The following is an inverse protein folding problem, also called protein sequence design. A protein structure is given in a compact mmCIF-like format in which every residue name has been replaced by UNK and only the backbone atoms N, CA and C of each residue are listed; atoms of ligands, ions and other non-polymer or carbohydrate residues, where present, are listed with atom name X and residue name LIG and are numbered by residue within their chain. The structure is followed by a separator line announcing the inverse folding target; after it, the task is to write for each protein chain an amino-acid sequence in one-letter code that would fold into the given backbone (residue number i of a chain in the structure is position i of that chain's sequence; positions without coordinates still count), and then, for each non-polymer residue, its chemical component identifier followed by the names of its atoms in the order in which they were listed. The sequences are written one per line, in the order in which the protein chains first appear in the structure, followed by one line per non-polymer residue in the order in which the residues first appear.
data_IF_247658675429
#
_entry.id   IF_247658675429
#
_cell.length_a   1.000
_cell.length_b   1.000
_cell.length_c   1.000
_cell.angle_alpha   90.00
_cell.angle_beta   90.00
_cell.angle_gamma   90.00
#
_symmetry.space_group_name_H-M   'P 1'
#
loop_
_entity.id
_entity.type
_entity.pdbx_description
1 polymer ?
#
# COMPACT_ATOMS: atom_id res chain seq x y z
N UNK A 1 -1.69 22.58 18.81
CA UNK A 1 -3.07 21.19 18.13
C UNK A 1 -1.54 20.19 18.07
N UNK A 2 -1.77 19.32 18.65
CA UNK A 2 -0.58 18.65 18.93
C UNK A 2 -1.25 17.28 17.62
N UNK A 3 0.39 17.70 16.33
CA UNK A 3 0.47 16.81 15.28
C UNK A 3 0.49 15.31 15.63
N UNK A 4 -0.12 14.38 16.21
CA UNK A 4 0.10 12.98 16.29
C UNK A 4 1.17 12.50 14.95
N UNK A 5 2.52 12.34 14.91
CA UNK A 5 3.49 12.10 14.11
C UNK A 5 3.38 10.55 13.62
N UNK A 6 2.26 10.15 12.45
CA UNK A 6 1.68 8.84 12.41
C UNK A 6 2.99 8.13 11.22
N UNK A 7 3.65 7.16 11.93
CA UNK A 7 4.32 6.79 11.12
C UNK A 7 4.00 6.28 9.56
N UNK A 8 4.41 6.17 8.48
CA UNK A 8 4.01 5.36 7.50
C UNK A 8 4.48 4.01 7.05
N UNK A 9 3.51 3.28 6.75
CA UNK A 9 4.02 1.88 6.90
C UNK A 9 3.30 1.28 5.17
N UNK A 10 4.41 0.34 4.58
CA UNK A 10 4.32 0.02 3.14
C UNK A 10 3.41 -1.59 3.37
N UNK A 11 2.22 -1.33 2.41
CA UNK A 11 1.95 -3.18 2.98
C UNK A 11 1.38 -3.53 1.55
N UNK A 12 1.54 -4.87 1.34
CA UNK A 12 1.18 -5.49 0.01
C UNK A 12 0.12 -6.56 0.43
N UNK A 13 -0.03 -7.07 -1.08
CA UNK A 13 -0.71 -8.36 -1.33
C UNK A 13 -0.32 -9.30 0.15
N UNK A 14 -1.46 -10.22 0.64
CA UNK A 14 -0.86 -11.54 1.57
C UNK A 14 0.21 -12.32 0.53
N UNK A 15 -0.33 -12.73 -0.87
CA UNK A 15 0.46 -13.81 -1.49
C UNK A 15 1.97 -13.46 -1.70
N UNK A 16 2.55 -11.96 -1.78
CA UNK A 16 3.60 -11.20 -2.03
C UNK A 16 4.73 -11.88 -0.76
N UNK A 17 6.20 -12.55 -1.52
CA UNK A 17 6.79 -13.22 -0.25
C UNK A 17 7.43 -12.48 0.06
N UNK A 18 7.81 -11.00 -0.21
CA UNK A 18 8.94 -10.06 0.10
C UNK A 18 8.28 -9.36 1.20
N UNK A 19 8.38 -10.01 2.39
CA UNK A 19 8.57 -9.35 3.78
C UNK A 19 9.89 -7.89 4.14
N UNK A 20 10.45 -7.87 3.05
CA UNK A 20 11.36 -6.66 3.34
C UNK A 20 11.85 -6.10 1.90
N UNK A 21 11.79 -4.76 1.47
CA UNK A 21 12.05 -4.02 0.71
C UNK A 21 13.63 -2.98 0.81
N UNK A 22 14.03 -2.48 0.37
CA UNK A 22 15.33 -1.76 0.52
C UNK A 22 14.68 -0.53 0.15
N UNK A 23 14.92 0.51 0.71
CA UNK A 23 14.68 1.97 -0.33
C UNK A 23 14.70 2.10 -1.59
N UNK A 24 15.80 2.04 -2.32
CA UNK A 24 16.06 1.74 -3.74
C UNK A 24 15.31 0.98 -4.20
N UNK A 25 14.84 -0.78 -3.78
CA UNK A 25 13.97 -0.99 -4.44
C UNK A 25 12.47 -0.61 -4.15
N UNK A 26 12.05 0.10 -3.36
CA UNK A 26 11.07 0.81 -3.35
C UNK A 26 10.71 1.85 -4.06
N UNK A 27 11.58 3.03 -4.45
CA UNK A 27 11.63 3.74 -5.48
C UNK A 27 11.80 2.89 -6.58
N UNK A 28 12.07 2.33 -7.04
CA UNK A 28 12.24 1.22 -8.28
C UNK A 28 10.69 1.06 -8.41
N UNK A 29 9.93 0.63 -7.65
CA UNK A 29 8.04 0.20 -7.84
C UNK A 29 7.76 1.31 -8.45
N UNK A 30 8.05 2.54 -7.05
CA UNK A 30 6.67 3.55 -7.08
C UNK A 30 7.38 4.48 -8.73
N UNK A 31 8.81 4.54 -9.03
CA UNK A 31 8.92 5.08 -9.88
C UNK A 31 8.69 4.30 -11.67
N UNK A 32 7.76 2.81 -11.13
CA UNK A 32 7.61 2.31 -12.42
C UNK A 32 8.92 1.87 -13.24
N UNK A 33 9.67 1.79 -12.48
CA UNK A 33 11.23 1.16 -13.51
C UNK A 33 11.73 -0.20 -12.80
N UNK A 34 10.38 -1.18 -11.59
CA UNK A 34 10.40 -2.54 -11.62
C UNK A 34 9.01 -2.63 -11.21
N UNK A 35 8.66 -3.53 -12.36
CA UNK A 35 7.24 -3.72 -12.65
C UNK A 35 6.73 -5.52 -12.29
N UNK A 36 8.12 -6.34 -11.66
CA UNK A 36 7.69 -7.53 -11.23
C UNK A 36 8.32 -7.77 -10.31
N UNK A 37 7.47 -8.42 -9.10
CA UNK A 37 8.38 -9.13 -7.91
C UNK A 37 9.48 -10.45 -8.56
N UNK A 38 10.06 -10.59 -7.54
CA UNK A 38 11.08 -11.72 -7.56
C UNK A 38 10.61 -12.97 -8.09
N UNK A 39 9.62 -13.93 -8.14
CA UNK A 39 8.68 -14.64 -8.39
C UNK A 39 8.16 -14.11 -9.90
N UNK A 40 8.54 -13.25 -10.43
CA UNK A 40 8.41 -12.60 -11.81
C UNK A 40 6.37 -12.35 -11.92
N UNK A 41 5.97 -12.50 -10.55
CA UNK A 41 4.70 -11.98 -10.91
C UNK A 41 4.35 -10.18 -10.98
N UNK A 42 3.73 -9.68 -11.30
CA UNK A 42 3.36 -8.78 -11.72
C UNK A 42 3.00 -7.71 -11.05
N UNK A 43 3.78 -6.40 -10.53
CA UNK A 43 3.74 -5.35 -9.37
C UNK A 43 2.08 -4.81 -9.55
N UNK A 44 1.19 -4.36 -9.12
CA UNK A 44 0.33 -3.11 -8.98
C UNK A 44 0.47 -2.48 -8.19
N UNK A 45 0.63 -1.42 -8.48
CA UNK A 45 0.73 -0.06 -7.34
C UNK A 45 -0.03 0.20 -7.39
N UNK A 46 -0.73 0.60 -6.01
CA UNK A 46 -1.73 2.31 -5.88
C UNK A 46 -1.39 2.79 -4.77
N UNK A 47 -1.64 3.99 -5.51
CA UNK A 47 -1.56 5.44 -4.78
C UNK A 47 -2.49 6.02 -4.07
N UNK A 48 -2.39 7.60 -3.49
CA UNK A 48 -3.69 8.25 -3.17
C UNK A 48 -3.07 9.38 -4.14
N UNK A 49 -3.91 10.20 -3.77
CA UNK A 49 -3.59 11.22 -4.56
C UNK A 49 -2.98 12.73 -4.44
N UNK A 50 -2.27 13.03 -5.47
CA UNK A 50 -1.53 13.94 -4.93
C UNK A 50 -0.91 14.80 -3.87
N UNK A 51 -2.69 15.40 -3.90
CA UNK A 51 -2.67 16.65 -2.82
C UNK A 51 -2.82 15.76 -1.28
N UNK A 52 -3.02 14.46 -1.52
CA UNK A 52 -3.40 13.94 0.18
C UNK A 52 -2.11 14.08 0.75
N UNK A 53 -1.89 14.27 1.79
CA UNK A 53 -0.93 14.85 3.66
C UNK A 53 -0.23 13.08 3.72
N UNK A 54 -0.95 12.17 3.26
CA UNK A 54 0.14 10.58 3.72
C UNK A 54 0.97 10.42 2.22
N UNK A 55 0.24 10.30 0.90
CA UNK A 55 0.99 10.60 0.00
C UNK A 55 2.04 11.27 -0.01
N UNK A 56 2.18 12.58 0.08
CA UNK A 56 3.11 13.99 0.44
C UNK A 56 4.36 13.20 1.04
N UNK A 57 3.63 12.84 2.32
CA UNK A 57 4.81 12.49 3.23
C UNK A 57 5.71 11.09 3.23
N UNK A 58 4.50 9.80 2.11
CA UNK A 58 5.09 8.64 1.63
C UNK A 58 6.41 9.06 0.39
N UNK A 59 6.35 10.10 -0.35
CA UNK A 59 6.92 10.40 -0.96
C UNK A 59 8.16 11.01 -0.77
N UNK A 60 8.61 11.72 0.40
CA UNK A 60 9.58 12.80 1.17
C UNK A 60 10.31 11.86 1.83
N UNK A 61 9.54 10.78 2.31
CA UNK A 61 10.09 10.03 3.73
C UNK A 61 10.68 8.94 3.42
N UNK A 62 9.71 8.05 2.63
CA UNK A 62 10.40 7.12 2.09
C UNK A 62 10.55 6.47 1.19
N UNK A 63 10.28 7.52 -0.10
CA UNK A 63 11.23 7.43 -1.62
C UNK A 63 12.35 8.17 -1.52
N UNK A 64 11.83 9.47 -0.57
CA UNK A 64 13.10 10.47 -1.01
C UNK A 64 13.00 11.29 -2.27
N UNK A 65 11.70 11.20 -2.47
CA UNK A 65 11.24 12.40 -3.82
C UNK A 65 10.56 13.34 -3.40
N UNK A 66 10.01 14.14 -4.25
CA UNK A 66 9.13 15.29 -4.23
C UNK A 66 8.03 15.13 -5.04
N UNK A 67 7.19 15.13 -4.18
CA UNK A 67 5.66 14.68 -5.34
C UNK A 67 5.15 14.91 -5.98
N UNK A 68 5.75 16.44 -6.82
CA UNK A 68 5.92 17.17 -7.73
C UNK A 68 7.12 15.64 -8.77
N UNK A 69 7.83 15.81 -8.25
CA UNK A 69 8.53 14.39 -9.51
C UNK A 69 8.21 13.53 -9.73
N UNK A 70 7.59 12.69 -8.57
CA UNK A 70 7.16 11.45 -8.48
C UNK A 70 5.87 11.54 -10.08
N UNK A 71 4.85 12.48 -9.80
CA UNK A 71 4.19 12.49 -10.38
C UNK A 71 4.24 13.15 -12.24
N UNK A 72 5.75 13.87 -12.09
CA UNK A 72 6.36 13.90 -13.59
C UNK A 72 7.15 13.13 -13.97
N UNK A 73 7.41 12.22 -13.52
CA UNK A 73 7.56 10.80 -13.87
C UNK A 73 6.56 9.74 -14.87
N UNK A 74 5.16 10.17 -13.76
CA UNK A 74 4.42 8.97 -14.28
C UNK A 74 3.53 9.28 -15.55
N UNK A 75 3.50 10.99 -15.58
CA UNK A 75 2.93 11.71 -16.98
C UNK A 75 4.04 11.64 -17.59
N UNK A 76 5.03 11.24 -17.63
CA UNK A 76 6.26 11.32 -18.80
C UNK A 76 5.87 9.81 -19.82
N UNK A 77 5.43 8.73 -18.64
CA UNK A 77 5.21 7.49 -18.98
C UNK A 77 3.64 7.05 -19.17
N UNK A 78 2.83 8.11 -19.07
CA UNK A 78 1.64 8.09 -19.91
C UNK A 78 2.01 8.67 -20.95
N UNK A 79 2.45 9.61 -21.00
CA UNK A 79 2.25 10.84 -22.61
C UNK A 79 3.27 10.10 -23.61
N UNK A 80 4.31 9.57 -23.01
CA UNK A 80 5.08 8.96 -24.21
C UNK A 80 4.88 7.18 -24.50
N UNK A 81 3.43 7.10 -24.15
CA UNK A 81 2.67 5.12 -24.58
C UNK A 81 3.66 4.50 -23.75
N UNK A 82 4.82 4.98 -23.17
CA UNK A 82 6.14 3.60 -22.69
C UNK A 82 5.32 3.19 -21.20
N UNK A 83 4.35 3.52 -20.78
CA UNK A 83 4.39 2.53 -19.49
C UNK A 83 3.21 3.08 -19.40
N UNK A 84 2.23 2.19 -18.06
CA UNK A 84 1.45 2.46 -17.05
C UNK A 84 1.42 3.34 -15.77
N UNK A 85 0.84 4.11 -15.37
CA UNK A 85 0.82 5.27 -13.94
C UNK A 85 0.56 3.88 -12.92
N UNK A 86 0.72 4.13 -11.75
CA UNK A 86 -0.28 3.90 -10.34
C UNK A 86 -1.37 3.82 -10.34
N UNK A 87 -2.35 3.25 -9.89
CA UNK A 87 -3.76 3.52 -10.09
C UNK A 87 -4.13 4.12 -8.97
N UNK A 88 -4.46 5.38 -8.66
CA UNK A 88 -4.70 6.05 -7.95
C UNK A 88 -6.31 6.24 -7.65
N UNK A 89 -6.05 6.01 -5.74
CA UNK A 89 -7.56 5.41 -4.94
C UNK A 89 -7.97 7.03 -4.47
N UNK A 90 -9.18 6.76 -3.67
CA UNK A 90 -9.60 7.83 -2.75
C UNK A 90 -9.09 7.96 -1.71
N UNK A 91 -9.05 6.96 -1.06
CA UNK A 91 -9.16 7.02 0.55
C UNK A 91 -7.86 5.82 0.95
N UNK A 92 -7.58 5.82 2.30
CA UNK A 92 -6.28 5.09 3.05
C UNK A 92 -7.33 3.82 2.71
N UNK A 93 -8.69 3.45 3.53
CA UNK A 93 -9.66 2.13 3.50
C UNK A 93 -9.17 1.66 1.53
N UNK A 94 -9.77 2.60 0.70
CA UNK A 94 -9.49 2.19 -0.76
C UNK A 94 -8.81 1.13 -1.30
N UNK A 95 -7.29 2.36 -0.66
CA UNK A 95 -6.02 1.28 -1.16
C UNK A 95 -5.83 -0.10 -0.61
N UNK A 96 -6.56 0.12 1.07
CA UNK A 96 -6.00 -1.34 1.57
C UNK A 96 -6.88 -2.29 1.11
N UNK A 97 -8.11 -1.85 0.37
CA UNK A 97 -8.98 -2.50 0.19
C UNK A 97 -8.87 -3.52 -1.65
N UNK A 98 -7.91 -2.42 -2.39
CA UNK A 98 -7.40 -2.60 -3.67
C UNK A 98 -5.95 -3.84 -3.43
N UNK A 99 -5.61 -3.16 -2.44
CA UNK A 99 -4.21 -3.75 -1.62
C UNK A 99 -4.38 -5.64 -1.52
N UNK A 100 -5.99 -5.71 -1.13
CA UNK A 100 -5.99 -7.03 -0.66
C UNK A 100 -6.83 -7.59 -1.74
N UNK A 101 -7.20 -7.27 -2.80
CA UNK A 101 -8.44 -7.70 -3.84
C UNK A 101 -7.48 -7.98 -4.88
N UNK A 102 -6.25 -6.85 -4.87
CA UNK A 102 -5.20 -7.46 -6.42
C UNK A 102 -3.83 -8.61 -6.28
N UNK A 103 -3.54 -9.49 -6.23
CA UNK A 103 -2.29 -10.03 -6.34
C UNK A 103 -1.26 -9.21 -6.83
N UNK A 104 -0.40 -9.53 -6.01
CA UNK A 104 1.13 -8.97 -6.34
C UNK A 104 1.16 -7.24 -6.03
N UNK A 105 -0.08 -6.85 -5.83
CA UNK A 105 -0.27 -5.15 -4.73
C UNK A 105 0.61 -4.62 -3.59
N UNK A 106 0.82 -3.39 -4.41
CA UNK A 106 1.52 -2.75 -2.92
C UNK A 106 1.16 -1.60 -3.17
N UNK A 107 0.86 -0.90 -1.82
CA UNK A 107 0.75 0.67 -1.64
C UNK A 107 1.45 0.99 -0.13
N UNK A 108 0.61 1.60 0.51
CA UNK A 108 1.37 2.77 1.88
C UNK A 108 -0.09 3.28 2.43
N UNK A 109 -0.22 2.99 3.83
CA UNK A 109 -0.91 3.77 4.57
C UNK A 109 -0.85 4.34 6.23
N UNK A 110 -1.22 5.13 6.81
CA UNK A 110 -0.69 5.83 7.82
C UNK A 110 -0.67 4.37 9.08
N UNK A 111 0.61 4.53 10.33
CA UNK A 111 0.48 3.39 11.12
C UNK A 111 -0.65 3.82 12.01
N UNK A 112 -1.38 4.90 12.49
CA UNK A 112 -2.72 4.79 12.96
C UNK A 112 -3.56 4.06 12.32
N UNK A 113 -3.65 3.68 11.16
CA UNK A 113 -4.94 2.85 10.38
C UNK A 113 -4.10 1.45 10.60
N UNK A 114 -2.66 0.95 10.99
CA UNK A 114 -2.38 -0.10 11.25
C UNK A 114 -2.93 -0.55 12.09
N UNK A 115 -2.74 0.27 13.18
CA UNK A 115 -2.98 0.03 14.86
C UNK A 115 -4.72 -0.51 14.57
N UNK A 116 -5.57 0.37 14.14
CA UNK A 116 -7.07 0.29 14.48
C UNK A 116 -7.47 -1.00 14.04
N UNK A 117 -6.56 -1.74 12.51
CA UNK A 117 -6.67 -2.84 12.12
C UNK A 117 -6.47 -4.21 12.90
N UNK A 118 -5.13 -4.03 13.83
CA UNK A 118 -4.76 -4.88 14.85
C UNK A 118 -5.36 -4.47 15.83
N UNK A 119 -6.35 -3.87 16.74
CA UNK A 119 -7.39 -3.69 17.74
C UNK A 119 -8.47 -4.55 17.04
N UNK A 120 -9.13 -4.04 16.24
CA UNK A 120 -10.39 -4.93 15.99
C UNK A 120 -10.46 -6.04 15.44
N UNK A 121 -8.93 -6.57 15.93
CA UNK A 121 -8.81 -8.41 15.71
C UNK A 121 -9.12 -9.12 17.46
N UNK A 122 -9.08 -8.01 18.07
CA UNK A 122 -8.93 -8.37 19.63
C UNK A 122 -10.59 -8.69 20.21
N UNK A 123 -11.67 -7.60 19.78
CA UNK A 123 -12.89 -7.75 20.05
C UNK A 123 -13.59 -8.45 19.62
N UNK A 124 -13.32 -8.82 18.47
CA UNK A 124 -14.47 -9.84 17.69
C UNK A 124 -14.18 -11.43 17.95
N UNK A 125 -12.95 -11.87 18.84
CA UNK A 125 -13.02 -13.19 19.29
C UNK A 125 -13.33 -13.84 20.73
N UNK A 126 -14.22 -12.94 21.49
CA UNK A 126 -14.38 -12.73 22.57
C UNK A 126 -16.33 -13.07 22.89
N UNK A 127 -16.66 -12.45 21.55
CA UNK A 127 -18.28 -11.97 21.98
C UNK A 127 -19.29 -13.19 20.55
N UNK A 128 -18.65 -13.73 20.09
CA UNK A 128 -19.47 -14.67 19.30
C UNK A 128 -18.56 -16.49 19.05
N UNK A 129 -18.87 -17.34 20.04
CA UNK A 129 -18.33 -18.67 19.52
C UNK A 129 -19.02 -19.46 18.63
N UNK A 130 -20.33 -19.43 18.04
CA UNK A 130 -21.37 -20.17 17.46
C UNK A 130 -22.19 -19.39 16.30
N UNK A 131 -22.24 -19.45 15.42
CA UNK A 131 -23.17 -19.09 14.17
C UNK A 131 -22.35 -19.12 12.86
N UNK A 132 -21.79 -20.75 12.70
CA UNK A 132 -21.19 -21.10 10.97
C UNK A 132 -22.66 -21.46 10.42
N UNK A 133 -22.97 -20.41 9.53
CA UNK A 133 -24.10 -20.70 8.45
C UNK A 133 -23.81 -19.37 7.45
N UNK A 134 -23.94 -20.13 6.00
CA UNK A 134 -23.79 -19.24 4.75
C UNK A 134 -24.11 -17.71 4.42
N UNK A 135 -23.41 -16.74 4.92
CA UNK A 135 -23.38 -15.41 4.15
C UNK A 135 -22.41 -14.95 3.84
N UNK A 136 -21.89 -15.11 3.05
CA UNK A 136 -19.94 -15.46 2.76
C UNK A 136 -19.57 -13.53 2.41
N UNK A 137 -19.32 -12.96 4.01
CA UNK A 137 -18.44 -11.92 4.00
C UNK A 137 -16.97 -12.68 4.08
N UNK A 138 -16.54 -12.44 2.71
CA UNK A 138 -15.49 -13.35 2.67
C UNK A 138 -14.02 -12.58 3.74
N UNK A 139 -14.57 -13.39 4.95
CA UNK A 139 -13.01 -13.60 5.74
C UNK A 139 -11.63 -14.07 4.94
N UNK A 140 -10.49 -12.71 4.77
CA UNK A 140 -9.22 -12.92 4.97
C UNK A 140 -8.68 -11.99 3.69
N UNK A 141 -8.58 -10.99 4.33
CA UNK A 141 -7.31 -9.73 3.58
C UNK A 141 -6.86 -8.80 5.09
N UNK A 142 -5.58 -9.60 5.50
CA UNK A 142 -4.28 -8.93 6.41
C UNK A 142 -3.47 -8.61 5.38
N UNK A 143 -3.24 -7.64 4.77
CA UNK A 143 -2.43 -7.02 4.33
C UNK A 143 -0.82 -7.26 4.66
N UNK A 144 0.28 -7.62 4.36
CA UNK A 144 1.52 -7.66 4.87
C UNK A 144 1.90 -6.61 5.16
N UNK A 145 2.65 -6.19 5.95
CA UNK A 145 3.46 -5.09 6.21
C UNK A 145 4.41 -5.25 6.30
N UNK A 146 5.19 -4.35 4.97
CA UNK A 146 6.62 -4.50 4.74
C UNK A 146 8.32 -3.95 5.05
N UNK A 147 9.18 -4.16 5.97
CA UNK A 147 9.80 -3.79 6.73
C UNK A 147 10.64 -2.96 5.35
N UNK A 148 10.72 -1.98 5.51
CA UNK A 148 11.54 -1.27 4.85
C UNK A 148 13.64 -0.77 5.33
N UNK A 149 14.16 -1.01 4.60
CA UNK A 149 15.69 -1.41 4.85
C UNK A 149 16.81 -0.34 4.18
N UNK A 150 17.24 0.19 4.74
CA UNK A 150 18.50 1.07 4.31
C UNK A 150 19.26 1.13 2.72
#
# INVERSE_FOLDING_TARGET
MTSQVSAIEVITHPQVAESSLTKSQLRRIYTMRQLRWSDNSAISVFVLPSRHNIHKRFAKERLQIFPYQLNRIWYKLTYSGLGVAPTIVASQEELIQAVNKTPGAIGYISDTVVTKIRRNKSTMSTLFPEMEDEQQFSSKGVVNVVKIKD
#
